data_IF_655816519027
#
_entry.id   IF_655816519027
#
_cell.length_a   1.000
_cell.length_b   1.000
_cell.length_c   1.000
_cell.angle_alpha   90.00
_cell.angle_beta   90.00
_cell.angle_gamma   90.00
#
_symmetry.space_group_name_H-M   'P 1'
#
loop_
_entity.id
_entity.type
_entity.pdbx_description
1 polymer ?
#
# COMPACT_ATOMS: atom_id res chain seq x y z
N UNK A 1 8.04 17.64 -17.02
CA UNK A 1 9.22 17.41 -15.84
C UNK A 1 10.01 18.46 -16.11
N UNK A 2 10.69 18.74 -14.30
CA UNK A 2 11.64 20.02 -14.58
C UNK A 2 12.87 19.32 -14.57
N UNK A 3 13.83 20.24 -14.97
CA UNK A 3 15.15 20.41 -15.22
C UNK A 3 16.13 19.05 -13.92
N UNK A 4 14.99 19.58 -12.92
CA UNK A 4 15.57 18.62 -11.27
C UNK A 4 15.08 17.16 -11.56
N UNK A 5 13.78 17.02 -12.23
CA UNK A 5 13.18 15.67 -12.27
C UNK A 5 14.23 14.95 -12.92
N UNK A 6 14.45 15.91 -14.09
CA UNK A 6 14.99 15.04 -15.43
C UNK A 6 16.85 14.71 -15.15
N UNK A 7 17.40 15.91 -13.49
CA UNK A 7 18.23 15.12 -13.38
C UNK A 7 18.38 13.66 -12.40
N UNK A 8 17.26 14.19 -11.13
CA UNK A 8 17.33 12.48 -10.79
C UNK A 8 16.98 11.90 -11.19
N UNK A 9 16.26 11.94 -12.23
CA UNK A 9 16.07 10.31 -13.16
C UNK A 9 16.54 9.67 -13.34
N UNK A 10 17.95 10.44 -14.38
CA UNK A 10 19.12 10.19 -14.86
C UNK A 10 20.04 9.59 -14.00
N UNK A 11 20.08 10.28 -12.59
CA UNK A 11 21.07 9.82 -12.00
C UNK A 11 20.84 8.33 -11.18
N UNK A 12 19.60 8.75 -11.03
CA UNK A 12 18.63 6.98 -10.50
C UNK A 12 18.76 6.12 -11.06
N UNK A 13 18.36 6.56 -12.51
CA UNK A 13 18.75 5.70 -13.58
C UNK A 13 20.09 4.81 -13.73
N UNK A 14 21.04 5.32 -13.97
CA UNK A 14 22.67 5.23 -13.84
C UNK A 14 23.25 4.46 -12.64
N UNK A 15 22.63 4.81 -11.06
CA UNK A 15 23.25 4.16 -10.11
C UNK A 15 22.17 2.87 -9.67
N UNK A 16 21.08 2.67 -10.48
CA UNK A 16 20.23 1.41 -10.78
C UNK A 16 21.73 0.34 -11.46
N UNK A 17 21.77 1.11 -13.00
CA UNK A 17 22.45 0.27 -14.21
C UNK A 17 23.99 -0.42 -13.65
N UNK A 18 24.70 0.79 -12.32
CA UNK A 18 25.99 0.11 -11.69
C UNK A 18 25.54 -1.42 -11.08
N UNK A 19 24.83 -0.78 -9.53
CA UNK A 19 24.09 -1.41 -8.99
C UNK A 19 23.96 -2.98 -9.15
N UNK A 20 22.85 -2.85 -10.50
CA UNK A 20 22.48 -4.38 -11.02
C UNK A 20 23.73 -5.04 -11.84
N UNK A 21 24.45 -4.53 -12.35
CA UNK A 21 25.91 -4.90 -13.37
C UNK A 21 26.95 -5.11 -12.65
N UNK A 22 27.16 -4.35 -11.43
CA UNK A 22 28.05 -4.59 -10.81
C UNK A 22 28.04 -5.50 -9.55
N UNK A 23 27.23 -5.00 -8.63
CA UNK A 23 27.05 -5.80 -7.16
C UNK A 23 25.20 -6.58 -7.24
N UNK A 24 24.72 -6.63 -8.55
CA UNK A 24 23.81 -7.20 -7.96
C UNK A 24 22.57 -7.14 -7.11
N UNK A 25 22.53 -5.99 -6.41
CA UNK A 25 21.98 -6.03 -5.57
C UNK A 25 21.76 -4.39 -5.20
N UNK A 26 20.77 -3.53 -4.26
CA UNK A 26 20.44 -2.52 -4.21
C UNK A 26 19.23 -2.08 -4.79
N UNK A 27 17.68 -2.47 -4.36
CA UNK A 27 16.16 -2.58 -4.91
C UNK A 27 16.13 -0.97 -4.35
N UNK A 28 16.50 -0.38 -3.41
CA UNK A 28 16.18 0.76 -2.87
C UNK A 28 17.39 1.91 -2.98
N UNK A 29 18.60 1.80 -3.19
CA UNK A 29 19.56 3.09 -3.01
C UNK A 29 18.99 4.14 -4.58
N UNK A 30 18.90 3.72 -5.64
CA UNK A 30 18.33 4.19 -6.74
C UNK A 30 17.41 5.16 -6.58
N UNK A 31 16.37 4.71 -6.17
CA UNK A 31 15.40 5.43 -5.19
C UNK A 31 15.91 6.92 -4.14
N UNK A 32 16.74 6.30 -3.26
CA UNK A 32 16.99 7.25 -2.10
C UNK A 32 18.12 8.19 -2.62
N UNK A 33 18.99 7.52 -3.58
CA UNK A 33 19.52 9.05 -4.56
C UNK A 33 18.68 10.06 -5.40
N UNK A 34 17.86 9.49 -6.26
CA UNK A 34 16.68 10.40 -6.98
C UNK A 34 16.26 11.18 -5.99
N UNK A 35 15.24 10.89 -4.34
CA UNK A 35 14.66 11.40 -3.97
C UNK A 35 15.87 12.67 -3.38
N UNK A 36 16.81 12.47 -3.03
CA UNK A 36 18.05 13.54 -2.35
C UNK A 36 18.32 14.81 -3.71
N UNK A 37 18.32 14.74 -4.94
CA UNK A 37 18.15 15.60 -6.30
C UNK A 37 16.63 15.93 -5.71
N UNK A 38 15.49 15.14 -5.93
CA UNK A 38 13.78 16.01 -6.34
C UNK A 38 13.25 15.13 -5.26
N UNK A 39 12.98 16.21 -4.72
CA UNK A 39 12.26 14.60 -3.50
C UNK A 39 10.51 15.00 -3.87
N UNK A 40 10.28 15.10 -4.43
CA UNK A 40 8.95 15.42 -5.47
C UNK A 40 8.80 14.60 -6.57
N UNK A 41 9.91 13.80 -7.00
CA UNK A 41 10.24 13.23 -8.45
C UNK A 41 9.00 11.91 -8.46
N UNK A 42 8.56 11.46 -6.78
CA UNK A 42 7.92 10.34 -7.13
C UNK A 42 6.69 10.46 -7.58
N UNK A 43 5.75 11.64 -7.35
CA UNK A 43 4.93 12.70 -8.01
C UNK A 43 4.77 12.62 -9.59
N UNK A 44 5.60 13.29 -9.92
CA UNK A 44 6.06 13.43 -11.39
C UNK A 44 6.10 11.86 -12.19
N UNK A 45 6.84 10.83 -11.67
CA UNK A 45 6.84 10.05 -12.30
C UNK A 45 5.29 8.97 -12.39
N UNK A 46 4.85 8.88 -11.41
CA UNK A 46 3.15 8.08 -11.05
C UNK A 46 2.23 9.08 -11.67
N UNK A 47 2.71 10.26 -12.11
CA UNK A 47 1.05 11.05 -12.82
C UNK A 47 0.11 10.64 -13.87
N UNK A 48 0.94 9.41 -14.37
CA UNK A 48 0.31 8.54 -15.74
C UNK A 48 -0.04 7.16 -15.39
N UNK A 49 0.07 6.73 -13.88
CA UNK A 49 -0.09 5.59 -13.70
C UNK A 49 -1.67 5.52 -12.69
N UNK A 50 -2.67 4.71 -12.95
CA UNK A 50 -3.77 4.23 -11.90
C UNK A 50 -3.07 3.07 -10.87
N UNK A 51 -3.29 3.57 -9.84
CA UNK A 51 -1.90 2.77 -8.70
C UNK A 51 -3.41 2.39 -7.84
N UNK A 52 -3.11 0.98 -7.36
CA UNK A 52 -4.11 0.20 -6.60
C UNK A 52 -2.68 0.29 -5.02
N UNK A 53 -2.93 0.34 -4.21
CA UNK A 53 -2.15 0.23 -2.52
C UNK A 53 -3.10 -0.96 -1.86
N UNK A 54 -2.02 -1.76 -1.75
CA UNK A 54 -2.15 -2.79 -0.76
C UNK A 54 -1.59 -2.40 0.42
N UNK A 55 -2.02 -2.32 1.61
CA UNK A 55 -1.62 -2.62 3.41
C UNK A 55 -2.37 -3.45 3.95
N UNK A 56 -1.44 -3.44 5.82
CA UNK A 56 -2.00 -4.29 6.12
C UNK A 56 -0.63 -5.39 6.75
N UNK A 57 -1.38 -5.73 8.15
CA UNK A 57 -0.17 -6.77 8.43
C UNK A 57 0.62 -7.38 8.41
N UNK A 58 -0.70 -8.32 7.90
CA UNK A 58 -0.37 -9.51 6.88
C UNK A 58 -0.89 -9.96 5.59
N UNK A 59 -0.47 -10.67 5.04
CA UNK A 59 -0.56 -10.98 3.75
C UNK A 59 -0.63 -9.82 2.44
N UNK A 60 0.17 -9.01 2.49
CA UNK A 60 0.64 -7.79 1.72
C UNK A 60 1.14 -8.31 0.75
N UNK A 61 2.27 -8.93 0.26
CA UNK A 61 2.85 -9.42 -0.29
C UNK A 61 2.31 -10.25 -1.23
N UNK A 62 1.29 -11.49 -1.23
CA UNK A 62 0.56 -12.36 -1.61
C UNK A 62 -0.14 -11.84 -2.48
N UNK A 63 -1.01 -11.29 -2.00
CA UNK A 63 -2.75 -9.83 -2.27
C UNK A 63 -2.18 -8.94 -3.29
N UNK A 64 -0.84 -8.38 -3.03
CA UNK A 64 0.10 -7.90 -4.63
C UNK A 64 0.35 -8.77 -6.06
N UNK A 65 1.15 -10.10 -5.72
CA UNK A 65 1.68 -10.91 -6.34
C UNK A 65 0.25 -11.51 -7.15
N UNK A 66 -0.43 -11.62 -6.22
CA UNK A 66 -2.18 -12.11 -7.23
C UNK A 66 -2.79 -11.00 -7.79
N UNK A 67 -2.89 -9.93 -7.17
CA UNK A 67 -3.48 -9.00 -8.13
C UNK A 67 -2.64 -8.20 -9.42
N UNK A 68 -1.63 -8.45 -9.30
CA UNK A 68 -0.61 -8.00 -10.31
C UNK A 68 -0.75 -8.69 -11.77
N UNK A 69 -0.70 -10.58 -11.03
CA UNK A 69 -1.33 -11.59 -12.09
C UNK A 69 -2.23 -11.61 -12.76
N UNK A 70 -3.41 -10.94 -12.20
CA UNK A 70 -4.96 -10.91 -12.66
C UNK A 70 -4.49 -9.41 -13.42
N UNK A 71 -4.31 -8.40 -13.40
CA UNK A 71 -4.20 -7.35 -14.03
C UNK A 71 -3.95 -7.03 -15.01
N UNK A 72 -2.42 -8.17 -15.17
CA UNK A 72 -1.44 -8.19 -16.16
C UNK A 72 -2.02 -9.07 -16.92
N UNK A 73 -3.04 -10.02 -16.60
CA UNK A 73 -3.54 -10.91 -17.98
C UNK A 73 -4.77 -9.85 -18.39
N UNK A 74 -5.41 -8.84 -18.06
CA UNK A 74 -6.86 -8.79 -18.56
C UNK A 74 -5.76 -6.95 -18.97
N UNK A 75 -4.95 -6.54 -18.77
CA UNK A 75 -4.41 -5.03 -18.85
C UNK A 75 -2.96 -5.30 -19.75
N UNK A 76 -1.95 -6.27 -19.52
CA UNK A 76 -1.01 -6.01 -19.75
C UNK A 76 -0.14 -5.79 -18.28
N UNK A 77 1.05 -4.97 -18.90
CA UNK A 77 2.18 -4.68 -17.85
C UNK A 77 1.60 -3.83 -16.37
N UNK A 78 1.88 -5.05 -15.56
CA UNK A 78 1.95 -3.69 -14.25
C UNK A 78 3.25 -3.29 -13.49
N UNK A 79 2.98 -2.22 -12.90
CA UNK A 79 4.25 -1.89 -12.41
C UNK A 79 4.11 -2.28 -10.77
N UNK A 80 4.34 -2.94 -10.35
CA UNK A 80 4.79 -3.52 -8.54
C UNK A 80 6.13 -3.48 -8.37
N UNK A 81 6.09 -2.85 -7.11
CA UNK A 81 7.59 -2.91 -6.37
C UNK A 81 8.04 -4.79 -5.78
N UNK A 82 9.27 -4.66 -5.90
CA UNK A 82 9.66 -5.90 -5.39
C UNK A 82 9.36 -6.03 -3.51
N UNK A 83 9.04 -7.66 -2.78
CA UNK A 83 9.04 -7.58 -1.56
C UNK A 83 10.23 -6.72 -0.81
N UNK A 84 9.82 -6.52 0.17
CA UNK A 84 10.72 -5.51 1.34
C UNK A 84 10.63 -4.37 1.01
N UNK A 85 10.60 -3.79 -0.03
CA UNK A 85 10.94 -2.55 -0.94
C UNK A 85 9.42 -1.68 -0.74
N UNK A 86 9.17 -1.39 0.45
CA UNK A 86 7.47 -1.09 0.90
C UNK A 86 7.72 0.53 1.46
N UNK A 87 8.87 0.70 1.65
CA UNK A 87 8.87 2.46 1.76
C UNK A 87 9.09 3.13 0.32
N UNK A 88 9.23 4.81 0.42
CA UNK A 88 9.32 5.66 -0.04
C UNK A 88 10.57 5.64 -1.22
N UNK A 89 11.80 5.03 -1.17
CA UNK A 89 12.98 4.68 -1.38
C UNK A 89 13.14 3.17 -2.43
N UNK A 90 11.44 2.45 -2.01
CA UNK A 90 11.85 1.11 -3.13
C UNK A 90 11.32 1.66 -4.19
N UNK A 91 9.66 2.37 -3.67
CA UNK A 91 8.37 2.62 -4.67
C UNK A 91 9.02 4.04 -5.42
N UNK A 92 9.94 4.99 -5.06
CA UNK A 92 11.31 5.83 -6.35
C UNK A 92 11.41 4.50 -6.85
N UNK A 93 12.86 3.82 -6.32
CA UNK A 93 13.35 2.68 -7.57
C UNK A 93 12.52 2.41 -8.42
N UNK A 94 11.47 1.63 -7.94
CA UNK A 94 10.77 1.23 -8.68
C UNK A 94 10.41 2.03 -10.44
N UNK A 95 9.41 3.32 -9.95
CA UNK A 95 9.29 3.79 -10.83
C UNK A 95 10.35 4.32 -11.68
N UNK A 96 11.23 4.93 -11.25
CA UNK A 96 12.32 4.85 -11.91
C UNK A 96 12.74 4.07 -13.55
N UNK A 97 12.25 3.21 -13.06
CA UNK A 97 12.58 1.97 -14.30
C UNK A 97 11.21 1.92 -14.94
N UNK A 98 9.99 2.00 -14.40
CA UNK A 98 8.74 2.17 -14.48
C UNK A 98 8.73 2.20 -16.48
N UNK A 99 7.91 1.57 -17.12
CA UNK A 99 8.06 1.38 -18.58
C UNK A 99 7.51 3.07 -18.99
N UNK A 100 7.38 4.11 -19.97
CA UNK A 100 6.42 5.12 -20.42
C UNK A 100 5.04 4.52 -20.78
N UNK A 101 4.29 5.58 -20.51
CA UNK A 101 3.01 5.50 -20.43
C UNK A 101 2.41 5.82 -21.79
N UNK A 102 1.50 5.24 -22.92
CA UNK A 102 1.66 5.79 -24.03
C UNK A 102 0.18 7.09 -23.99
N UNK A 103 0.90 8.40 -24.87
CA UNK A 103 -0.32 9.50 -24.41
C UNK A 103 -1.68 9.03 -24.73
N UNK A 104 -2.49 9.03 -24.02
CA UNK A 104 -3.76 8.98 -23.90
C UNK A 104 -4.27 7.45 -23.19
N UNK A 105 -2.88 7.04 -22.42
CA UNK A 105 -3.62 5.82 -21.74
C UNK A 105 -3.13 5.74 -20.64
N UNK A 106 -3.34 5.42 -19.57
CA UNK A 106 -3.12 4.95 -17.85
C UNK A 106 -2.36 3.67 -18.03
N UNK A 107 -1.13 4.07 -17.49
CA UNK A 107 -0.34 2.55 -16.94
C UNK A 107 -1.27 1.99 -15.64
N UNK A 108 -0.84 0.72 -15.47
CA UNK A 108 -1.60 0.10 -13.97
C UNK A 108 -0.44 -0.02 -12.88
N UNK A 109 -0.44 0.24 -12.01
CA UNK A 109 0.55 0.19 -10.80
C UNK A 109 0.12 -0.36 -9.64
N UNK A 110 0.51 -1.44 -8.89
CA UNK A 110 0.04 -2.12 -7.67
C UNK A 110 1.33 -2.03 -6.73
N UNK A 111 1.06 -1.50 -5.52
CA UNK A 111 1.78 -0.97 -4.69
C UNK A 111 1.43 -1.74 -3.24
N UNK A 112 2.83 -2.67 -3.07
CA UNK A 112 2.48 -3.06 -1.32
C UNK A 112 3.26 -1.74 -0.66
N UNK A 113 2.51 -1.39 0.60
CA UNK A 113 2.89 -0.17 1.04
C UNK A 113 2.81 -0.30 2.55
N UNK A 114 3.96 -0.27 3.44
CA UNK A 114 4.27 -0.45 5.07
C UNK A 114 3.08 1.01 5.63
N UNK A 115 2.29 0.47 6.46
CA UNK A 115 1.39 0.97 7.32
C UNK A 115 1.38 2.38 7.99
N UNK A 116 3.01 2.24 8.36
CA UNK A 116 3.41 3.28 8.73
C UNK A 116 4.24 4.60 7.48
N UNK A 117 4.04 3.67 7.21
CA UNK A 117 4.78 4.90 5.48
C UNK A 117 3.94 5.44 4.52
N UNK A 118 2.79 4.62 4.78
CA UNK A 118 1.62 4.96 3.81
C UNK A 118 0.91 6.22 3.92
N UNK A 119 0.72 7.55 5.52
CA UNK A 119 0.63 8.86 5.57
C UNK A 119 1.79 9.30 4.22
N UNK A 120 3.01 8.81 4.54
CA UNK A 120 4.06 9.56 3.96
C UNK A 120 4.16 9.41 2.31
N UNK A 121 4.00 8.64 1.82
CA UNK A 121 3.52 8.01 0.56
C UNK A 121 2.66 8.59 -0.05
N UNK A 122 1.34 8.87 0.45
CA UNK A 122 0.10 9.27 0.03
C UNK A 122 0.39 10.99 -0.45
N UNK A 123 1.11 11.25 0.28
CA UNK A 123 1.29 13.62 0.15
C UNK A 123 2.10 12.85 -1.32
N UNK A 124 2.36 12.39 -1.80
CA UNK A 124 3.26 12.01 -3.09
C UNK A 124 2.16 11.52 -4.85
N UNK A 125 1.79 10.27 -3.98
CA UNK A 125 1.22 9.43 -4.96
C UNK A 125 -0.43 9.83 -4.91
N UNK A 126 -1.55 9.42 -5.89
CA UNK A 126 -2.68 9.95 -5.69
C UNK A 126 -3.04 8.60 -6.22
N UNK A 127 -4.19 7.13 -4.90
CA UNK A 127 -3.81 6.08 -5.41
C UNK A 127 -5.61 5.83 -5.53
N UNK A 128 -5.87 5.24 -6.63
CA UNK A 128 -7.68 4.85 -7.13
C UNK A 128 -8.07 4.26 -6.09
N UNK A 129 -7.62 3.28 -5.64
CA UNK A 129 -8.10 2.18 -4.32
C UNK A 129 -6.89 1.97 -3.59
N UNK A 130 -7.53 1.74 -2.35
CA UNK A 130 -6.58 1.22 -1.32
C UNK A 130 -7.33 0.27 -0.59
N UNK A 131 -6.64 -1.20 -0.65
CA UNK A 131 -6.92 -2.25 -0.30
C UNK A 131 -6.32 -2.58 1.59
N UNK A 132 -6.98 -2.68 2.42
CA UNK A 132 -6.46 -3.37 3.80
C UNK A 132 -6.88 -4.80 3.62
N UNK A 133 -5.94 -5.70 4.02
CA UNK A 133 -6.18 -6.90 4.58
C UNK A 133 -6.54 -6.90 5.82
N UNK A 134 -5.57 -6.52 6.98
CA UNK A 134 -6.24 -7.47 8.05
C UNK A 134 -4.76 -6.13 8.93
N UNK A 135 -5.22 -5.67 10.18
CA UNK A 135 -4.40 -5.57 11.04
C UNK A 135 -4.43 -6.37 12.48
N UNK A 136 -3.26 -6.88 12.50
CA UNK A 136 -3.17 -8.23 13.66
C UNK A 136 -1.81 -7.19 14.18
N UNK A 137 -1.77 -7.48 16.19
CA UNK A 137 -0.19 -7.22 16.27
C UNK A 137 0.34 -7.81 16.48
N UNK A 138 2.05 -7.35 16.26
CA UNK A 138 2.76 -7.99 15.00
C UNK A 138 4.24 -7.67 16.37
N UNK A 139 4.18 -9.07 17.11
CA UNK A 139 5.36 -8.59 18.07
C UNK A 139 4.75 -8.12 19.36
N UNK A 140 5.21 -9.00 20.66
CA UNK A 140 4.50 -8.53 22.06
C UNK A 140 5.52 -6.77 22.82
N UNK A 141 6.37 -6.64 21.77
CA UNK A 141 7.55 -6.01 22.53
C UNK A 141 6.96 -4.53 21.94
N UNK A 142 5.94 -4.19 20.87
CA UNK A 142 5.41 -3.28 20.26
C UNK A 142 4.01 -2.67 21.32
N UNK A 143 3.99 -2.16 22.15
CA UNK A 143 2.82 -1.33 22.92
C UNK A 143 1.52 -0.51 21.87
N UNK A 144 0.53 -1.13 22.51
CA UNK A 144 -0.87 -1.11 22.67
C UNK A 144 -0.51 -0.77 20.53
N UNK A 145 -0.21 -1.24 19.53
CA UNK A 145 0.38 -0.73 18.17
C UNK A 145 -0.83 -0.84 17.38
N UNK A 146 -1.74 -1.77 17.64
CA UNK A 146 -3.06 -2.07 16.48
C UNK A 146 -3.52 -0.91 15.94
N UNK A 147 -4.03 0.02 17.20
CA UNK A 147 -5.05 1.11 16.39
C UNK A 147 -4.40 2.65 16.01
N UNK A 148 -3.01 2.70 16.39
CA UNK A 148 -1.92 3.46 16.13
C UNK A 148 -1.79 3.37 14.58
N UNK A 149 -1.15 2.06 14.15
CA UNK A 149 -1.46 1.40 12.88
C UNK A 149 -2.33 1.84 12.46
N UNK A 150 -3.62 1.63 12.95
CA UNK A 150 -5.06 1.83 12.03
C UNK A 150 -5.15 3.78 11.63
N UNK A 151 -4.85 3.93 13.10
CA UNK A 151 -4.62 5.46 12.76
C UNK A 151 -4.03 6.02 11.58
N UNK A 152 -2.49 5.18 11.28
CA UNK A 152 -1.71 5.41 10.64
C UNK A 152 -2.14 5.41 8.75
N UNK A 153 -3.48 4.26 8.86
CA UNK A 153 -4.18 3.89 7.88
C UNK A 153 -5.00 4.85 6.87
N UNK A 154 -5.60 5.01 8.22
CA UNK A 154 -6.34 6.25 7.84
C UNK A 154 -6.13 7.41 7.17
N UNK A 155 -5.15 8.05 7.97
CA UNK A 155 -4.36 9.35 7.38
C UNK A 155 -4.01 9.02 6.33
N UNK A 156 -3.57 8.21 5.93
CA UNK A 156 -2.97 7.79 4.66
C UNK A 156 -3.55 7.74 3.80
N UNK A 157 -5.33 7.17 3.68
CA UNK A 157 -6.74 6.89 2.77
C UNK A 157 -6.76 8.47 3.00
N UNK A 158 -6.93 9.21 3.67
CA UNK A 158 -7.44 10.59 4.01
C UNK A 158 -6.46 11.50 3.10
N UNK A 159 -5.94 11.16 2.57
CA UNK A 159 -4.70 12.01 1.59
C UNK A 159 -4.91 12.01 -0.26
N UNK A 160 -6.01 10.91 -0.07
CA UNK A 160 -6.44 10.43 -1.65
C UNK A 160 -8.23 10.62 -1.29
N UNK A 161 -9.05 11.48 -1.03
CA UNK A 161 -10.41 11.05 -0.48
C UNK A 161 -11.25 11.07 -1.24
N UNK A 162 -11.09 10.88 -2.78
CA UNK A 162 -11.62 10.01 -3.83
C UNK A 162 -11.24 8.73 -4.26
N UNK A 163 -10.13 8.51 -3.58
CA UNK A 163 -10.16 6.52 -3.81
C UNK A 163 -10.69 5.78 -2.95
N UNK A 164 -11.87 4.46 -3.37
CA UNK A 164 -12.39 3.71 -2.90
C UNK A 164 -11.20 3.01 -1.65
N UNK A 165 -11.59 2.95 -1.02
CA UNK A 165 -10.98 1.82 0.37
C UNK A 165 -11.63 0.69 0.69
N UNK A 166 -11.10 -0.09 -0.13
CA UNK A 166 -11.86 -1.84 0.17
C UNK A 166 -11.04 -2.54 1.63
N UNK A 167 -12.08 -2.49 2.66
CA UNK A 167 -11.65 -3.32 3.79
C UNK A 167 -12.32 -4.31 3.96
N UNK A 168 -11.65 -5.53 4.79
CA UNK A 168 -12.30 -6.87 5.27
C UNK A 168 -12.94 -6.45 5.89
N UNK A 169 -14.07 -6.80 5.40
CA UNK A 169 -15.88 -6.58 6.33
C UNK A 169 -15.62 -7.98 7.47
N UNK A 170 -14.95 -8.98 7.62
CA UNK A 170 -14.80 -9.44 8.47
C UNK A 170 -13.88 -9.45 9.99
N UNK A 171 -13.53 -8.15 10.26
CA UNK A 171 -12.63 -7.96 11.11
C UNK A 171 -12.97 -6.40 11.46
N UNK A 172 -13.81 -7.06 13.25
CA UNK A 172 -14.40 -5.19 13.69
C UNK A 172 -13.54 -4.08 13.84
N UNK A 173 -12.22 -4.11 13.39
CA UNK A 173 -11.12 -3.19 13.89
C UNK A 173 -11.48 -2.15 12.84
N UNK A 174 -12.22 -2.64 11.59
CA UNK A 174 -12.39 -1.95 10.30
C UNK A 174 -13.62 -0.95 10.57
N UNK A 175 -14.50 -1.05 11.22
CA UNK A 175 -15.95 -0.90 12.02
C UNK A 175 -15.02 0.87 13.25
N UNK A 176 -14.60 0.91 13.58
CA UNK A 176 -13.79 1.54 14.73
C UNK A 176 -13.90 2.83 14.68
N UNK A 177 -13.44 3.31 13.39
CA UNK A 177 -13.15 4.39 12.82
C UNK A 177 -14.03 4.91 11.38
N UNK A 178 -14.08 6.35 11.25
CA UNK A 178 -14.86 6.57 9.64
C UNK A 178 -13.64 7.08 8.92
N UNK A 179 -13.86 6.62 7.74
CA UNK A 179 -13.40 7.15 6.74
C UNK A 179 -13.94 8.05 5.79
N UNK A 180 -12.71 9.58 5.36
CA UNK A 180 -13.58 10.29 4.43
C UNK A 180 -13.84 9.31 2.83
N UNK A 181 -13.25 8.40 3.15
CA UNK A 181 -13.44 7.48 1.66
C UNK A 181 -14.44 6.82 0.97
N UNK A 182 -14.91 6.90 -0.20
CA UNK A 182 -15.55 5.88 -0.14
C UNK A 182 -15.34 4.49 0.19
N UNK A 183 -16.25 3.76 0.70
CA UNK A 183 -15.98 2.25 1.19
C UNK A 183 -16.48 1.13 0.90
N UNK A 184 -15.95 0.32 0.77
CA UNK A 184 -16.18 -0.88 0.24
C UNK A 184 -15.81 -1.89 0.99
N UNK A 185 -16.48 -3.10 1.03
CA UNK A 185 -16.15 -4.29 2.35
C UNK A 185 -16.20 -5.70 1.10
N UNK A 186 -15.16 -6.31 1.27
CA UNK A 186 -14.99 -8.06 0.86
C UNK A 186 -15.17 -8.79 2.54
N UNK A 187 -15.23 -10.14 2.25
CA UNK A 187 -15.73 -10.90 3.57
C UNK A 187 -16.49 -12.45 3.05
N UNK A 188 -15.99 -12.92 4.14
CA UNK A 188 -16.74 -14.25 4.20
C UNK A 188 -18.64 -14.38 3.92
N UNK A 189 -19.35 -14.31 3.12
CA UNK A 189 -20.74 -14.47 3.37
C UNK A 189 -21.13 -16.25 3.46
N UNK A 190 -21.01 -16.45 4.26
CA UNK A 190 -20.84 -17.70 4.97
C UNK A 190 -22.54 -17.79 6.02
N UNK A 191 -22.96 -18.98 5.66
CA UNK A 191 -24.40 -19.43 6.50
C UNK A 191 -24.52 -18.92 7.66
N UNK A 192 -25.43 -18.20 8.07
CA UNK A 192 -25.68 -17.81 9.64
C UNK A 192 -25.59 -19.08 10.86
N UNK A 193 -25.61 -18.78 12.14
CA UNK A 193 -25.59 -19.72 12.82
C UNK A 193 -26.05 -18.81 14.39
N UNK A 194 -26.36 -19.94 15.51
CA UNK A 194 -26.65 -18.87 16.61
C UNK A 194 -25.44 -17.95 17.23
N UNK A 195 -24.95 -17.00 17.62
CA UNK A 195 -24.11 -16.36 18.22
C UNK A 195 -23.47 -17.15 18.97
N UNK A 196 -21.91 -17.11 18.77
CA UNK A 196 -21.07 -17.81 19.94
C UNK A 196 -20.08 -17.04 20.13
N UNK A 197 -19.56 -16.99 21.42
CA UNK A 197 -17.86 -16.76 21.66
C UNK A 197 -17.00 -17.25 20.91
N UNK A 198 -16.20 -16.41 20.20
CA UNK A 198 -14.71 -16.71 20.24
C UNK A 198 -14.04 -17.53 20.98
N UNK A 199 -13.24 -18.39 20.86
CA UNK A 199 -12.25 -18.96 21.79
C UNK A 199 -11.56 -17.81 22.60
N UNK A 200 -11.14 -18.64 23.72
CA UNK A 200 -10.74 -17.14 24.83
C UNK A 200 -9.24 -16.72 24.87
N UNK A 201 -8.92 -18.16 23.59
CA UNK A 201 -7.54 -17.17 23.17
C UNK A 201 -7.41 -16.11 22.34
N UNK A 202 -8.71 -16.18 21.40
CA UNK A 202 -8.51 -15.27 20.27
C UNK A 202 -8.96 -13.72 20.90
N UNK A 203 -8.12 -12.75 20.46
CA UNK A 203 -7.70 -11.28 20.57
C UNK A 203 -8.68 -10.53 19.42
N UNK A 204 -9.00 -9.05 20.05
CA UNK A 204 -9.36 -7.97 19.46
C UNK A 204 -11.42 -8.43 19.06
N UNK A 205 -11.60 -9.39 20.19
CA UNK A 205 -13.22 -9.67 20.58
C UNK A 205 -13.76 -8.53 21.15
N UNK A 206 -13.25 -7.44 21.11
CA UNK A 206 -13.93 -6.64 21.98
C UNK A 206 -14.82 -5.23 20.79
N UNK A 207 -16.28 -5.12 20.80
CA UNK A 207 -16.67 -3.88 20.21
C UNK A 207 -15.64 -2.94 20.36
N UNK A 208 -15.90 -2.11 18.88
CA UNK A 208 -15.33 -0.76 19.01
C UNK A 208 -16.40 0.19 19.54
N UNK A 209 -17.86 0.05 19.28
CA UNK A 209 -18.57 1.08 19.79
C UNK A 209 -18.90 0.84 21.50
N UNK A 210 -19.66 -0.34 21.65
CA UNK A 210 -20.31 -0.49 22.93
C UNK A 210 -19.15 -1.32 23.95
N UNK A 211 -18.15 -1.31 23.44
CA UNK A 211 -16.96 -2.22 24.84
C UNK A 211 -17.52 -3.56 25.07
N UNK A 212 -18.24 -4.45 24.55
CA UNK A 212 -18.87 -5.84 24.94
C UNK A 212 -18.39 -6.86 24.38
N UNK A 213 -17.58 -7.70 24.49
CA UNK A 213 -17.26 -8.69 24.24
C UNK A 213 -18.19 -9.21 22.97
N UNK A 214 -17.85 -9.65 21.68
CA UNK A 214 -18.55 -9.62 20.52
C UNK A 214 -18.47 -11.23 20.60
N UNK A 215 -19.83 -11.07 19.48
CA UNK A 215 -20.41 -12.85 19.11
C UNK A 215 -20.39 -12.81 17.82
N UNK A 216 -19.95 -14.03 17.13
CA UNK A 216 -20.03 -14.18 15.96
C UNK A 216 -20.88 -15.57 15.60
#
# INVERSE_FOLDING_TARGET
MTMKTSLATLVGKSSRLILEKVFKRGSTLPGKIALKFDPEILTSLTKDYEIIVITGTNGKTLTTALTVGILEKAFGKVVTNTSGANMITGITATFLTAPKVKKGKKGFAVLEIDEASLPKITEYIKPSLFVFTNIFRDQMDRYGEIYTTYDFIVKGAANAPEATVLLNGDSPLFHSRPLVNPVKYYGFDYESHEPKRAHYNTEGVVCPECQHILDY
#
